data_IF_526602964655
#
_entry.id   IF_526602964655
#
_cell.length_a   1.000
_cell.length_b   1.000
_cell.length_c   1.000
_cell.angle_alpha   90.00
_cell.angle_beta   90.00
_cell.angle_gamma   90.00
#
_symmetry.space_group_name_H-M   'P 1'
#
loop_
_entity.id
_entity.type
_entity.pdbx_description
1 polymer ?
#
# COMPACT_ATOMS: atom_id res chain seq x y z
N UNK A 1 -22.88 44.81 20.09
CA UNK A 1 -21.77 46.34 19.58
C UNK A 1 -21.20 45.36 18.92
N UNK A 2 -20.81 45.53 17.46
CA UNK A 2 -20.12 46.95 16.88
C UNK A 2 -18.91 47.45 17.50
N UNK A 3 -18.10 48.12 17.04
CA UNK A 3 -17.08 48.45 16.06
C UNK A 3 -15.77 48.40 15.93
N UNK A 4 -14.94 48.46 15.33
CA UNK A 4 -14.68 48.77 14.06
C UNK A 4 -13.05 48.79 13.16
N UNK A 5 -13.03 47.71 11.95
CA UNK A 5 -13.02 48.68 10.58
C UNK A 5 -12.00 50.12 10.44
N UNK A 6 -10.91 49.58 9.00
CA UNK A 6 -9.75 50.08 8.30
C UNK A 6 -9.67 49.61 7.33
N UNK A 7 -9.65 50.62 5.64
CA UNK A 7 -9.82 50.63 4.57
C UNK A 7 -9.19 49.69 3.56
N UNK A 8 -9.61 49.03 2.73
CA UNK A 8 -9.06 48.67 1.57
C UNK A 8 -7.96 49.71 0.74
N UNK A 9 -7.44 48.96 -0.30
CA UNK A 9 -8.13 48.93 -2.00
C UNK A 9 -7.39 47.49 -2.34
N UNK A 10 -8.31 47.43 -3.55
CA UNK A 10 -7.95 46.13 -4.79
C UNK A 10 -7.32 47.46 -5.89
N UNK A 11 -7.25 46.93 -6.83
CA UNK A 11 -5.62 45.51 -7.40
C UNK A 11 -4.56 46.12 -8.19
N UNK A 12 -3.62 45.97 -7.85
CA UNK A 12 -2.78 45.83 -9.50
C UNK A 12 -1.79 44.90 -9.48
N UNK A 13 -1.90 44.09 -11.06
CA UNK A 13 -1.42 42.93 -11.28
C UNK A 13 0.06 42.66 -11.11
N UNK A 14 0.25 41.25 -10.93
CA UNK A 14 1.65 41.15 -10.33
C UNK A 14 2.03 39.54 -10.28
N UNK A 15 2.08 39.40 -11.19
CA UNK A 15 2.40 37.56 -12.09
C UNK A 15 3.05 36.86 -11.20
N UNK A 16 3.36 35.63 -10.36
CA UNK A 16 4.06 34.44 -9.72
C UNK A 16 2.65 33.59 -9.45
N UNK A 17 2.37 32.36 -10.67
CA UNK A 17 1.76 31.27 -10.43
C UNK A 17 2.18 30.21 -9.48
N UNK A 18 1.56 29.78 -8.25
CA UNK A 18 2.42 28.58 -7.87
C UNK A 18 2.95 27.40 -8.79
N UNK A 19 3.69 26.27 -8.09
CA UNK A 19 4.24 25.59 -9.44
C UNK A 19 3.15 24.85 -9.68
N UNK A 20 2.53 24.63 -10.44
CA UNK A 20 1.70 23.47 -10.90
C UNK A 20 2.21 22.29 -10.30
N UNK A 21 1.25 21.36 -9.50
CA UNK A 21 1.90 20.37 -8.67
C UNK A 21 0.94 19.19 -9.84
N UNK A 22 1.64 19.06 -11.31
CA UNK A 22 1.07 17.77 -11.87
C UNK A 22 0.58 16.99 -11.12
N UNK A 23 -1.05 16.76 -11.17
CA UNK A 23 -1.48 15.35 -10.13
C UNK A 23 -1.13 14.65 -11.33
N UNK A 24 -0.54 13.14 -11.39
CA UNK A 24 -0.40 12.41 -12.15
C UNK A 24 -1.76 11.98 -13.08
N UNK A 25 -1.73 12.28 -14.18
CA UNK A 25 -1.90 12.39 -14.97
C UNK A 25 -3.54 11.61 -15.24
N UNK A 26 -4.77 11.63 -14.90
CA UNK A 26 -6.02 10.80 -14.91
C UNK A 26 -5.93 9.64 -16.49
N UNK A 27 -5.15 8.57 -15.81
CA UNK A 27 -5.30 7.26 -16.89
C UNK A 27 -6.59 7.38 -18.00
N UNK A 28 -6.43 7.30 -19.17
CA UNK A 28 -7.57 7.11 -20.02
C UNK A 28 -7.96 5.90 -19.92
N UNK A 29 -9.36 5.57 -19.59
CA UNK A 29 -10.14 4.35 -19.58
C UNK A 29 -10.43 3.62 -20.63
N UNK A 30 -9.74 2.70 -20.40
CA UNK A 30 -9.46 1.95 -22.43
C UNK A 30 -10.89 0.67 -21.87
N UNK A 31 -12.07 1.10 -22.19
CA UNK A 31 -13.10 0.03 -22.17
C UNK A 31 -12.85 -1.64 -22.95
N UNK A 32 -12.56 -2.54 -22.31
CA UNK A 32 -13.23 -3.77 -22.36
C UNK A 32 -12.76 -4.62 -23.57
N UNK A 33 -11.90 -3.63 -24.65
CA UNK A 33 -11.89 -4.56 -26.21
C UNK A 33 -9.58 -4.70 -26.63
N UNK A 34 -9.08 -4.23 -26.06
CA UNK A 34 -7.77 -4.47 -26.04
C UNK A 34 -6.99 -5.37 -25.78
N UNK A 35 -5.99 -6.19 -26.43
CA UNK A 35 -5.08 -7.06 -26.08
C UNK A 35 -4.31 -6.33 -24.94
N UNK A 36 -4.39 -6.69 -23.27
CA UNK A 36 -3.82 -5.66 -22.55
C UNK A 36 -2.16 -5.63 -22.66
N UNK A 37 -1.38 -6.27 -23.40
CA UNK A 37 -0.18 -6.33 -23.41
C UNK A 37 0.50 -5.35 -24.19
N UNK A 38 -0.73 -4.67 -25.82
CA UNK A 38 -0.51 -3.46 -26.31
C UNK A 38 -0.86 -2.46 -26.05
N UNK A 39 -1.41 -2.12 -24.33
CA UNK A 39 -2.00 -0.79 -23.86
C UNK A 39 -0.59 -0.75 -23.25
N UNK A 40 -0.89 1.01 -23.45
CA UNK A 40 0.42 1.81 -22.96
C UNK A 40 0.55 1.45 -21.20
N UNK A 41 1.67 1.80 -20.26
CA UNK A 41 1.53 1.75 -19.16
C UNK A 41 1.18 2.41 -18.27
N UNK A 42 0.27 2.28 -17.29
CA UNK A 42 -0.52 3.12 -16.91
C UNK A 42 -1.80 3.30 -17.07
N UNK A 43 -2.21 2.56 -18.38
CA UNK A 43 -3.69 2.01 -18.74
C UNK A 43 -4.50 1.42 -17.71
N UNK A 44 -5.50 1.95 -17.66
CA UNK A 44 -6.80 0.98 -16.98
C UNK A 44 -7.98 0.04 -17.68
N UNK A 45 -7.48 -1.23 -17.36
CA UNK A 45 -8.08 -2.46 -18.05
C UNK A 45 -8.65 -3.08 -17.18
N UNK A 46 -10.43 -2.91 -17.45
CA UNK A 46 -11.24 -4.22 -16.76
C UNK A 46 -10.67 -5.83 -17.18
N UNK A 47 -10.25 -6.48 -16.66
CA UNK A 47 -10.35 -7.57 -16.31
C UNK A 47 -11.46 -8.36 -17.03
N UNK A 48 -11.58 -8.89 -17.74
CA UNK A 48 -12.67 -9.77 -17.65
C UNK A 48 -12.82 -11.40 -17.01
N UNK A 49 -11.40 -11.79 -16.75
CA UNK A 49 -11.73 -12.87 -15.60
C UNK A 49 -12.08 -12.49 -14.28
N UNK A 50 -11.58 -11.38 -13.95
CA UNK A 50 -11.63 -10.93 -12.32
C UNK A 50 -13.05 -9.96 -12.22
N UNK A 51 -13.43 -9.59 -13.38
CA UNK A 51 -14.49 -8.24 -13.15
C UNK A 51 -13.67 -7.03 -12.97
N UNK A 52 -12.64 -7.38 -12.50
CA UNK A 52 -12.25 -5.91 -11.88
C UNK A 52 -11.28 -4.53 -12.75
N UNK A 53 -11.18 -3.92 -12.37
CA UNK A 53 -10.40 -2.77 -13.11
C UNK A 53 -8.64 -2.40 -12.61
N UNK A 54 -7.99 -2.98 -13.34
CA UNK A 54 -6.43 -3.40 -13.00
C UNK A 54 -5.86 -1.98 -13.96
N UNK A 55 -4.26 -2.14 -13.66
CA UNK A 55 -3.17 -1.03 -14.07
C UNK A 55 -2.76 -1.74 -14.96
N UNK A 56 -2.43 -1.39 -16.36
CA UNK A 56 -1.42 -2.22 -17.16
C UNK A 56 0.32 -1.38 -16.60
N UNK A 57 1.01 -2.68 -15.80
CA UNK A 57 2.29 -2.19 -15.31
C UNK A 57 3.34 -3.08 -16.25
N UNK A 58 4.04 -2.33 -16.72
CA UNK A 58 5.41 -2.81 -16.96
C UNK A 58 6.29 -3.36 -16.94
N UNK A 59 6.62 -4.79 -17.64
CA UNK A 59 7.62 -5.25 -17.10
C UNK A 59 7.48 -6.39 -15.38
N UNK A 60 6.49 -7.20 -15.03
CA UNK A 60 5.58 -7.91 -14.16
C UNK A 60 6.60 -8.83 -14.29
N UNK A 61 7.29 -9.06 -14.37
CA UNK A 61 8.85 -10.44 -14.09
C UNK A 61 9.39 -9.72 -13.38
N UNK A 62 9.77 -8.81 -13.21
CA UNK A 62 10.81 -7.70 -12.35
C UNK A 62 9.88 -6.58 -11.17
N UNK A 63 8.71 -7.03 -11.19
CA UNK A 63 7.37 -5.82 -10.51
C UNK A 63 7.62 -6.72 -8.74
N UNK A 64 7.56 -5.97 -7.75
CA UNK A 64 6.68 -6.56 -7.16
C UNK A 64 5.57 -5.46 -6.76
N UNK A 65 4.58 -5.97 -6.20
CA UNK A 65 3.44 -5.55 -5.75
C UNK A 65 3.60 -5.46 -4.06
N UNK A 66 3.50 -4.33 -3.54
CA UNK A 66 3.91 -3.89 -2.63
C UNK A 66 2.15 -3.49 -1.79
N UNK A 67 2.00 -3.80 -1.21
CA UNK A 67 0.95 -4.05 -0.24
C UNK A 67 1.26 -3.22 1.70
N UNK A 68 1.37 -1.57 1.39
CA UNK A 68 1.49 -1.03 3.04
C UNK A 68 1.28 -0.18 3.72
N UNK A 69 1.83 0.48 4.02
CA UNK A 69 1.23 1.66 4.78
C UNK A 69 2.36 2.95 5.08
N UNK A 70 2.38 3.90 6.02
CA UNK A 70 2.62 5.44 5.58
C UNK A 70 4.24 4.83 5.51
N UNK A 71 5.09 4.01 5.56
CA UNK A 71 6.05 3.37 5.72
C UNK A 71 6.63 2.94 4.04
N UNK A 72 5.51 2.19 4.03
CA UNK A 72 5.39 1.91 1.94
C UNK A 72 5.37 3.28 1.38
N UNK A 73 4.54 3.99 1.60
CA UNK A 73 3.90 4.95 0.95
C UNK A 73 5.01 5.64 0.20
N UNK A 74 6.26 6.66 0.68
CA UNK A 74 7.07 7.36 0.05
C UNK A 74 7.77 6.68 -0.99
N UNK A 75 8.07 6.93 -1.93
CA UNK A 75 9.00 6.65 -2.93
C UNK A 75 10.52 5.95 -2.76
N UNK A 76 11.20 6.82 -2.00
CA UNK A 76 12.18 6.80 -0.80
C UNK A 76 11.83 6.23 0.37
N UNK A 77 10.51 5.29 0.59
CA UNK A 77 10.50 4.55 1.74
C UNK A 77 11.71 3.54 2.23
N UNK A 78 12.01 2.86 2.95
CA UNK A 78 12.93 2.15 3.47
C UNK A 78 12.29 0.82 2.30
N UNK A 79 11.23 0.43 2.59
CA UNK A 79 10.43 -0.94 2.01
C UNK A 79 10.57 -0.93 0.65
N UNK A 80 10.39 0.42 -0.02
CA UNK A 80 10.84 0.33 -1.72
C UNK A 80 12.20 0.61 -1.76
N UNK A 81 12.82 1.05 -1.21
CA UNK A 81 14.78 1.15 -1.19
C UNK A 81 14.84 -0.10 -1.43
N UNK A 82 14.52 -1.27 -0.12
CA UNK A 82 14.87 -2.84 -0.11
C UNK A 82 14.91 -3.20 -1.07
N UNK A 83 13.18 -3.42 -1.91
CA UNK A 83 13.46 -4.23 -2.63
C UNK A 83 14.10 -3.65 -3.98
N UNK A 84 13.54 -2.20 -4.66
CA UNK A 84 14.84 -1.87 -5.28
C UNK A 84 16.42 -1.95 -5.42
N UNK A 85 16.77 -2.29 -3.84
CA UNK A 85 18.12 -2.58 -3.86
C UNK A 85 18.19 -4.35 -4.80
N UNK A 86 17.17 -4.97 -4.49
CA UNK A 86 17.42 -6.05 -4.44
C UNK A 86 16.86 -6.29 -6.37
N UNK A 87 16.36 -5.14 -7.40
CA UNK A 87 16.30 -5.24 -8.69
C UNK A 87 14.57 -5.15 -8.75
N UNK A 88 13.77 -5.10 -8.32
CA UNK A 88 12.72 -5.16 -7.91
C UNK A 88 12.08 -3.78 -8.44
N UNK A 89 10.94 -3.30 -9.54
CA UNK A 89 10.30 -2.41 -9.26
C UNK A 89 9.20 -2.70 -8.67
N UNK A 90 8.19 -0.99 -7.84
CA UNK A 90 7.69 -1.27 -7.13
C UNK A 90 6.41 -1.10 -7.59
N UNK A 91 5.12 -1.71 -7.46
CA UNK A 91 4.11 -1.13 -7.52
C UNK A 91 3.07 -1.09 -6.25
N UNK A 92 2.99 0.42 -5.56
CA UNK A 92 2.26 0.30 -4.12
C UNK A 92 0.78 -0.03 -4.23
N UNK A 93 0.41 -0.40 -3.47
CA UNK A 93 -1.11 -0.49 -3.41
C UNK A 93 -1.16 -0.32 -1.58
N UNK A 94 -1.39 0.90 -1.20
CA UNK A 94 -1.66 1.45 0.87
C UNK A 94 -2.10 2.98 0.46
N UNK A 95 -1.97 3.22 1.92
CA UNK A 95 -2.35 4.26 2.24
C UNK A 95 -1.99 4.67 3.74
N UNK A 96 -1.14 5.59 3.70
CA UNK A 96 -1.24 6.19 5.31
C UNK A 96 -1.96 6.51 6.48
N UNK A 97 -1.72 4.98 7.60
CA UNK A 97 -2.80 5.16 8.54
C UNK A 97 -3.60 3.95 8.33
N UNK A 98 -3.28 3.08 7.35
CA UNK A 98 -4.17 1.81 7.01
C UNK A 98 -3.21 0.46 7.87
N UNK A 99 -3.64 -0.34 7.91
CA UNK A 99 -3.13 -2.03 8.35
C UNK A 99 -3.78 -3.13 7.64
N UNK A 100 -3.86 -4.20 8.64
CA UNK A 100 -4.75 -5.42 8.68
C UNK A 100 -6.11 -5.31 9.27
N UNK A 101 -6.39 -3.89 9.92
CA UNK A 101 -7.43 -3.86 10.52
C UNK A 101 -8.11 -2.29 10.60
N UNK A 102 -6.65 -1.34 10.36
CA UNK A 102 -6.85 -0.46 10.36
C UNK A 102 -6.87 0.51 9.09
N UNK A 103 -7.94 1.60 9.47
CA UNK A 103 -8.08 2.20 7.67
C UNK A 103 -8.08 3.68 8.18
N UNK A 104 -8.33 4.46 7.33
CA UNK A 104 -8.25 6.13 7.43
C UNK A 104 -9.54 7.05 7.24
N UNK A 105 -10.26 6.23 6.61
CA UNK A 105 -11.28 7.17 6.46
C UNK A 105 -11.37 7.32 4.64
N UNK A 106 -10.34 7.45 3.82
CA UNK A 106 -10.19 7.66 2.80
C UNK A 106 -9.89 6.44 1.54
N UNK A 107 -9.36 5.11 2.80
CA UNK A 107 -9.64 4.18 1.95
C UNK A 107 -9.70 2.82 3.27
N UNK A 108 -9.85 1.00 3.13
CA UNK A 108 -10.30 0.23 4.32
C UNK A 108 -9.42 0.20 4.94
N UNK A 109 -9.09 -1.08 5.59
CA UNK A 109 -8.19 -1.74 5.87
C UNK A 109 -7.53 -2.68 5.22
N UNK A 110 -6.31 -3.21 4.76
CA UNK A 110 -5.97 -3.84 3.21
C UNK A 110 -6.62 -5.15 2.95
N UNK A 111 -7.56 -5.93 3.67
CA UNK A 111 -8.39 -6.86 2.63
C UNK A 111 -9.69 -6.14 2.49
N UNK A 112 -10.37 -5.00 2.68
CA UNK A 112 -11.70 -4.43 2.23
C UNK A 112 -11.18 -3.42 0.99
N UNK A 113 -9.95 -2.65 1.27
CA UNK A 113 -9.35 -2.28 0.01
C UNK A 113 -9.03 -3.05 -0.93
N UNK A 114 -8.48 -4.21 -0.58
CA UNK A 114 -8.28 -4.95 -1.68
C UNK A 114 -9.63 -5.48 -2.41
N UNK A 115 -10.57 -6.25 -1.33
CA UNK A 115 -12.19 -6.18 -1.96
C UNK A 115 -12.62 -5.27 -2.46
N UNK A 116 -12.73 -4.03 -2.46
CA UNK A 116 -13.43 -3.11 -2.71
C UNK A 116 -13.04 -2.43 -4.22
N UNK A 117 -11.48 -2.74 -4.76
CA UNK A 117 -10.67 -2.10 -5.18
C UNK A 117 -10.61 -0.53 -4.99
N UNK A 118 -10.27 -0.04 -4.32
CA UNK A 118 -10.04 1.36 -3.62
C UNK A 118 -8.35 1.20 -4.11
N UNK A 119 -7.55 0.45 -4.58
CA UNK A 119 -6.43 0.44 -4.88
C UNK A 119 -6.89 -0.37 -6.77
N UNK A 120 -5.83 0.26 -7.94
CA UNK A 120 -5.65 -0.64 -8.67
C UNK A 120 -4.65 -1.77 -8.47
N UNK A 121 -4.78 -3.00 -9.20
CA UNK A 121 -3.73 -3.63 -8.57
C UNK A 121 -3.66 -3.69 -10.07
N UNK A 122 -2.22 -4.34 -10.36
CA UNK A 122 -1.34 -4.86 -11.33
C UNK A 122 -2.02 -5.67 -12.78
N UNK A 123 -2.45 -5.46 -13.67
CA UNK A 123 -2.62 -6.53 -14.83
C UNK A 123 -1.39 -7.46 -14.51
N UNK A 124 -1.90 -8.91 -14.91
CA UNK A 124 -1.11 -10.04 -14.84
C UNK A 124 0.04 -10.48 -13.59
N UNK A 125 0.48 -11.17 -13.55
CA UNK A 125 0.87 -11.95 -12.37
C UNK A 125 2.24 -11.34 -12.14
N UNK A 126 3.00 -10.35 -10.97
CA UNK A 126 3.80 -9.66 -10.30
C UNK A 126 5.16 -11.04 -10.04
N UNK A 127 5.92 -10.61 -10.08
CA UNK A 127 7.26 -11.83 -9.54
C UNK A 127 7.08 -11.41 -7.97
N UNK A 128 7.06 -10.97 -7.47
CA UNK A 128 6.72 -10.94 -5.74
C UNK A 128 5.41 -9.88 -5.45
N UNK A 129 4.95 -10.61 -4.42
CA UNK A 129 4.04 -10.00 -3.36
C UNK A 129 4.53 -9.02 -2.13
N UNK A 130 4.61 -8.32 -1.17
CA UNK A 130 5.50 -7.74 -0.14
C UNK A 130 4.06 -7.43 0.86
N UNK A 131 4.05 -7.88 1.84
CA UNK A 131 2.77 -7.31 2.37
C UNK A 131 3.64 -7.04 3.77
N UNK A 132 3.48 -5.19 4.03
CA UNK A 132 4.18 -4.83 5.16
C UNK A 132 3.05 -4.14 5.90
N UNK A 133 3.32 -4.25 7.57
CA UNK A 133 2.05 -3.59 8.20
C UNK A 133 2.00 -3.77 9.46
N UNK A 134 1.29 -3.63 10.23
CA UNK A 134 0.88 -3.82 11.76
C UNK A 134 0.93 -2.97 12.53
N UNK A 135 1.97 -1.50 12.22
CA UNK A 135 2.18 -0.50 12.98
C UNK A 135 1.01 0.18 13.18
N UNK A 136 0.23 0.36 12.32
CA UNK A 136 -1.34 1.07 12.69
C UNK A 136 -2.32 0.25 13.41
N UNK A 137 -2.12 -0.99 13.44
CA UNK A 137 -3.07 -1.90 13.99
C UNK A 137 -2.77 -1.91 15.41
N UNK A 138 -1.48 -1.80 15.86
CA UNK A 138 -0.77 -1.97 17.12
C UNK A 138 -1.71 -0.75 17.93
N UNK A 139 -1.24 0.72 16.76
CA UNK A 139 -1.43 2.04 17.48
C UNK A 139 -2.96 1.99 17.85
N UNK A 140 -3.46 1.45 16.99
CA UNK A 140 -5.57 1.39 17.72
C UNK A 140 -5.69 0.20 18.58
N UNK A 141 -4.63 -0.30 18.57
CA UNK A 141 -5.37 -1.54 20.06
C UNK A 141 -6.06 -2.82 19.58
N UNK A 142 -5.87 -3.10 17.88
CA UNK A 142 -6.51 -4.23 17.10
C UNK A 142 -6.07 -5.76 17.84
N UNK A 143 -7.37 -6.07 18.30
CA UNK A 143 -6.52 -7.43 18.85
C UNK A 143 -5.83 -8.53 17.96
N UNK A 144 -4.96 -9.24 18.21
CA UNK A 144 -4.76 -10.08 17.40
C UNK A 144 -5.24 -11.18 16.82
N UNK A 145 -6.09 -11.55 17.14
CA UNK A 145 -7.74 -12.24 16.40
C UNK A 145 -7.85 -12.02 15.17
N UNK A 146 -8.22 -10.38 14.98
CA UNK A 146 -8.61 -9.28 14.02
C UNK A 146 -7.92 -9.36 13.30
N UNK A 147 -6.23 -9.19 14.05
CA UNK A 147 -5.27 -8.91 12.73
C UNK A 147 -4.76 -9.92 11.78
N UNK A 148 -4.65 -11.53 12.58
CA UNK A 148 -4.73 -12.59 12.00
C UNK A 148 -6.02 -13.08 11.21
N UNK A 149 -7.24 -12.55 11.38
CA UNK A 149 -8.18 -13.11 10.29
C UNK A 149 -8.45 -12.35 9.25
N UNK A 150 -8.00 -11.20 9.67
CA UNK A 150 -7.90 -9.96 7.92
C UNK A 150 -6.46 -10.53 7.42
N UNK A 151 -5.21 -10.71 8.34
CA UNK A 151 -3.94 -11.21 7.27
C UNK A 151 -3.82 -12.58 6.53
N UNK A 152 -4.47 -13.52 7.41
CA UNK A 152 -5.45 -14.91 6.65
C UNK A 152 -6.25 -14.52 5.54
N UNK A 153 -7.16 -13.60 5.49
CA UNK A 153 -8.06 -13.01 3.78
C UNK A 153 -7.29 -12.83 3.24
N UNK A 154 -6.34 -11.30 3.36
CA UNK A 154 -5.58 -11.06 2.76
C UNK A 154 -4.91 -12.25 1.92
N UNK A 155 -3.75 -12.70 2.54
CA UNK A 155 -2.88 -14.01 1.70
C UNK A 155 -3.93 -14.35 0.92
N UNK A 156 -5.15 -15.06 1.36
CA UNK A 156 -5.69 -15.95 0.81
C UNK A 156 -6.63 -15.63 -0.74
N UNK A 157 -6.96 -14.25 -0.87
CA UNK A 157 -7.60 -13.72 -1.74
C UNK A 157 -6.27 -12.87 -2.87
N UNK A 158 -5.12 -12.82 -2.38
CA UNK A 158 -3.91 -12.28 -3.51
C UNK A 158 -3.26 -13.71 -3.71
N UNK A 159 -3.05 -14.79 -3.39
CA UNK A 159 -2.58 -15.89 -4.36
C UNK A 159 -3.54 -16.80 -5.17
N UNK A 160 -5.08 -16.34 -4.83
CA UNK A 160 -6.00 -16.59 -5.66
C UNK A 160 -6.14 -15.60 -7.04
N UNK A 161 -5.64 -14.50 -6.42
CA UNK A 161 -5.30 -13.61 -7.24
C UNK A 161 -4.57 -13.71 -8.42
N UNK A 162 -3.37 -13.87 -7.73
CA UNK A 162 -1.95 -14.33 -8.15
C UNK A 162 -1.42 -15.74 -8.26
N UNK A 163 -2.18 -16.48 -8.45
CA UNK A 163 -1.74 -18.05 -8.58
C UNK A 163 -0.31 -18.30 -9.52
N UNK A 164 0.70 -18.61 -8.16
CA UNK A 164 2.33 -18.76 -8.63
C UNK A 164 3.11 -17.25 -8.34
N UNK A 165 2.70 -16.65 -7.86
CA UNK A 165 3.34 -15.74 -7.43
C UNK A 165 4.03 -15.92 -6.09
N UNK A 166 5.28 -15.11 -6.15
CA UNK A 166 6.31 -15.70 -4.66
C UNK A 166 5.75 -14.08 -3.61
N UNK A 167 5.34 -14.77 -2.94
CA UNK A 167 5.07 -13.77 -1.98
C UNK A 167 5.90 -13.81 -0.29
N UNK A 168 6.06 -12.82 0.20
CA UNK A 168 6.48 -12.56 1.49
C UNK A 168 6.04 -10.98 2.58
N UNK A 169 6.20 -10.92 3.91
CA UNK A 169 5.55 -10.24 4.66
C UNK A 169 7.03 -9.42 5.49
N UNK A 170 6.47 -8.47 5.29
CA UNK A 170 7.45 -7.79 6.49
C UNK A 170 6.67 -7.15 7.46
N UNK A 171 7.17 -7.24 8.78
CA UNK A 171 6.98 -6.70 10.07
C UNK A 171 6.57 -5.43 10.41
N UNK A 172 6.31 -4.99 11.96
CA UNK A 172 6.03 -4.02 12.10
C UNK A 172 7.29 -3.51 12.87
N UNK A 173 7.86 -2.21 12.00
CA UNK A 173 9.28 -1.64 12.47
C UNK A 173 8.75 -1.53 14.25
N UNK A 174 9.64 -1.69 15.07
CA UNK A 174 9.55 -1.13 16.34
C UNK A 174 10.81 -0.82 16.74
N UNK A 175 10.81 -0.50 18.39
CA UNK A 175 12.10 -0.23 19.23
C UNK A 175 11.96 -2.31 19.66
N UNK A 176 13.23 -2.53 19.69
CA UNK A 176 13.23 -3.84 20.51
C UNK A 176 12.15 -3.89 21.70
N UNK A 177 12.28 -5.10 22.12
CA UNK A 177 11.46 -5.51 23.33
C UNK A 177 11.58 -4.99 24.60
N UNK A 178 12.80 -5.23 24.76
CA UNK A 178 13.41 -4.83 25.74
C UNK A 178 13.99 -3.55 26.25
N UNK A 179 13.33 -2.38 25.15
CA UNK A 179 13.81 -0.76 25.08
C UNK A 179 12.33 -0.18 24.35
N UNK A 180 11.19 -0.59 25.05
CA UNK A 180 9.85 -0.18 25.14
C UNK A 180 9.38 -0.09 23.67
N UNK A 181 9.49 -2.01 23.25
CA UNK A 181 8.49 -1.37 21.71
C UNK A 181 7.96 -1.83 21.89
N UNK A 182 7.16 -2.19 23.40
CA UNK A 182 5.59 -2.03 23.43
C UNK A 182 4.68 -3.51 22.72
N UNK A 183 2.94 -2.93 21.78
CA UNK A 183 2.53 -3.66 21.38
C UNK A 183 2.91 -3.59 20.08
N UNK A 184 3.67 -2.62 19.59
CA UNK A 184 4.69 -3.40 18.26
C UNK A 184 4.90 -3.93 17.94
N UNK A 185 5.73 -4.36 18.77
CA UNK A 185 7.18 -5.91 18.73
C UNK A 185 6.14 -7.07 18.80
N UNK A 186 5.04 -7.02 19.49
CA UNK A 186 3.64 -8.02 19.98
C UNK A 186 3.42 -8.50 18.57
N UNK A 187 2.80 -7.27 17.55
CA UNK A 187 2.51 -7.66 16.36
C UNK A 187 2.89 -8.04 15.31
N UNK A 188 4.70 -7.07 15.03
CA UNK A 188 5.50 -7.87 14.69
C UNK A 188 5.50 -9.47 14.80
N UNK A 189 6.01 -9.90 16.23
CA UNK A 189 6.34 -11.66 16.06
C UNK A 189 4.99 -12.00 15.72
N UNK A 190 3.70 -11.70 15.84
CA UNK A 190 2.18 -12.08 15.31
C UNK A 190 2.10 -11.96 14.20
N UNK A 191 2.42 -11.35 13.35
CA UNK A 191 2.86 -11.43 11.79
C UNK A 191 3.77 -12.33 11.34
N UNK A 192 5.16 -12.34 11.78
CA UNK A 192 5.80 -13.58 11.82
C UNK A 192 5.40 -15.11 11.79
N UNK A 193 4.48 -14.86 12.60
CA UNK A 193 3.42 -16.13 13.11
C UNK A 193 2.46 -16.84 11.93
N UNK A 194 1.82 -15.63 11.71
CA UNK A 194 1.02 -15.61 10.93
C UNK A 194 1.66 -16.13 9.19
N UNK A 195 2.90 -15.20 8.77
CA UNK A 195 3.73 -15.60 7.57
C UNK A 195 4.56 -17.05 7.83
N UNK A 196 4.82 -17.45 8.71
CA UNK A 196 5.04 -19.36 8.73
C UNK A 196 4.01 -19.97 8.66
N UNK A 197 2.96 -20.27 9.35
CA UNK A 197 1.78 -20.77 8.85
C UNK A 197 1.37 -20.99 7.06
N UNK A 198 1.94 -19.67 6.69
CA UNK A 198 1.39 -19.86 5.12
C UNK A 198 2.64 -19.56 4.36
N UNK A 199 3.76 -20.10 5.31
CA UNK A 199 5.22 -20.72 4.73
C UNK A 199 5.56 -19.62 3.61
N UNK A 200 5.16 -18.67 4.21
CA UNK A 200 6.02 -16.91 3.84
C UNK A 200 7.17 -16.86 4.32
N UNK A 201 8.21 -16.17 3.81
CA UNK A 201 9.74 -15.56 4.13
C UNK A 201 9.04 -14.37 4.79
N UNK A 202 9.88 -14.18 6.13
CA UNK A 202 9.20 -13.06 6.73
C UNK A 202 10.67 -12.34 6.90
N UNK A 203 10.18 -10.80 7.08
CA UNK A 203 11.19 -9.99 7.88
C UNK A 203 10.67 -9.35 8.71
N UNK A 204 11.26 -9.83 10.11
CA UNK A 204 11.08 -9.21 11.59
C UNK A 204 11.70 -7.78 11.20
N UNK A 205 10.64 -7.00 11.82
CA UNK A 205 12.06 -5.27 12.23
C UNK A 205 11.37 -4.94 13.39
N UNK A 206 10.63 -5.66 14.19
CA UNK A 206 10.16 -5.17 15.77
C UNK A 206 11.13 -4.80 16.62
N UNK A 207 12.44 -4.97 15.73
CA UNK A 207 13.70 -4.43 16.58
C UNK A 207 14.67 -3.71 16.02
N UNK A 208 14.26 -3.11 14.82
CA UNK A 208 15.24 -2.33 14.11
C UNK A 208 15.46 -1.00 14.31
N UNK A 209 14.61 -0.43 16.12
CA UNK A 209 15.03 0.80 16.67
C UNK A 209 15.35 0.57 17.72
N UNK A 210 15.96 1.69 18.28
CA UNK A 210 16.79 1.51 19.31
C UNK A 210 16.40 2.80 20.54
#
# INVERSE_FOLDING_TARGET
>A
MLSGCGQTPEPTAGSAAPPNVQAPAAGKYLASAGDPAALPAGSVYRNPASGRDEVVVPDMRHTALLIGDSQSEPADGWPRLGLAAVGYKVHFCGLGGTGFVAANGKTGNYIDALERGDWKLPYGTPALIVIQGGGNDAAQGATDAQIVANADRLIGALQDRYPGARMAMIGTLARGANYGGGRRTQVDALIGAVAARHGLPYVGVGDWLT
#
